data_IF_317732642177
#
_entry.id   IF_317732642177
#
_cell.length_a   1.000
_cell.length_b   1.000
_cell.length_c   1.000
_cell.angle_alpha   90.00
_cell.angle_beta   90.00
_cell.angle_gamma   90.00
#
_symmetry.space_group_name_H-M   'P 1'
#
loop_
_entity.id
_entity.type
_entity.pdbx_description
1 polymer ?
#
# COMPACT_ATOMS: atom_id res chain seq x y z
N UNK A 1 -12.44 0.84 35.58
CA UNK A 1 -11.46 1.55 34.60
C UNK A 1 -11.65 0.44 33.75
N UNK A 2 -11.51 1.32 32.25
CA UNK A 2 -11.73 0.68 30.91
C UNK A 2 -10.12 0.31 30.70
N UNK A 3 -10.19 -1.48 30.52
CA UNK A 3 -8.93 -1.60 29.83
C UNK A 3 -9.03 -1.40 28.51
N UNK A 4 -8.08 -0.62 28.32
CA UNK A 4 -7.56 -0.21 27.00
C UNK A 4 -7.47 -1.78 26.22
N UNK A 5 -8.46 -2.40 25.77
CA UNK A 5 -7.95 -3.53 25.01
C UNK A 5 -6.83 -3.40 23.96
N UNK A 6 -5.65 -3.92 24.07
CA UNK A 6 -4.40 -4.05 23.37
C UNK A 6 -5.13 -4.44 21.57
N UNK A 7 -5.11 -3.36 21.10
CA UNK A 7 -5.53 -3.68 19.65
C UNK A 7 -3.94 -4.62 19.08
N UNK A 8 -4.27 -5.72 18.24
CA UNK A 8 -3.66 -6.42 17.36
C UNK A 8 -2.68 -5.26 16.50
N UNK A 9 -1.34 -5.51 16.43
CA UNK A 9 -0.13 -4.52 16.24
C UNK A 9 -0.66 -4.12 14.66
N UNK A 10 -1.07 -5.55 13.72
CA UNK A 10 -1.40 -5.19 12.16
C UNK A 10 -2.73 -4.03 12.36
N UNK A 11 -4.03 -4.66 12.83
CA UNK A 11 -4.67 -3.08 13.06
C UNK A 11 -4.39 -1.56 14.06
N UNK A 12 -3.67 -1.65 14.39
CA UNK A 12 -2.96 -0.47 14.96
C UNK A 12 -1.78 0.19 13.71
N UNK A 13 -1.21 -0.91 13.12
CA UNK A 13 -0.67 -0.59 11.65
C UNK A 13 -1.80 0.34 10.64
N UNK A 14 -2.93 -0.07 10.38
CA UNK A 14 -4.03 0.16 9.62
C UNK A 14 -4.58 1.43 10.06
N UNK A 15 -4.65 1.78 10.83
CA UNK A 15 -5.26 2.77 11.68
C UNK A 15 -4.19 4.00 11.29
N UNK A 16 -2.82 3.84 11.61
CA UNK A 16 -2.21 4.53 11.18
C UNK A 16 -1.89 5.18 10.13
N UNK A 17 -2.20 3.78 8.88
CA UNK A 17 -1.97 4.21 7.26
C UNK A 17 -3.32 4.34 7.03
N UNK A 18 -4.58 4.18 7.58
CA UNK A 18 -5.60 5.01 6.96
C UNK A 18 -5.39 6.51 7.33
N UNK A 19 -4.96 7.11 8.45
CA UNK A 19 -4.82 8.67 8.94
C UNK A 19 -3.99 9.22 7.91
N UNK A 20 -2.69 8.52 7.38
CA UNK A 20 -1.59 8.46 6.17
C UNK A 20 -2.09 9.28 4.80
N UNK A 21 -2.98 8.16 4.72
CA UNK A 21 -3.65 8.16 3.45
C UNK A 21 -4.56 9.50 3.34
N UNK A 22 -5.04 9.55 4.53
CA UNK A 22 -5.82 10.69 4.57
C UNK A 22 -5.46 12.49 4.07
N UNK A 23 -4.56 12.40 4.31
CA UNK A 23 -3.41 12.79 5.20
C UNK A 23 -2.36 13.92 3.69
N UNK A 24 -2.55 12.46 3.28
CA UNK A 24 -1.38 12.88 2.02
C UNK A 24 -2.58 13.29 0.98
N UNK A 25 -3.78 12.52 0.74
CA UNK A 25 -4.83 13.36 0.09
C UNK A 25 -4.95 14.77 0.06
N UNK A 26 -5.07 14.78 1.48
CA UNK A 26 -5.60 16.62 1.45
C UNK A 26 -4.55 17.75 1.54
N UNK A 27 -3.17 17.24 1.85
CA UNK A 27 -2.16 18.64 1.83
C UNK A 27 -0.98 17.71 1.04
N UNK A 28 -0.92 16.44 0.15
CA UNK A 28 0.10 16.11 -0.21
C UNK A 28 1.04 15.52 0.80
N UNK A 29 2.05 14.66 -0.04
CA UNK A 29 3.00 13.50 0.48
C UNK A 29 4.09 14.67 1.65
N UNK A 30 4.57 15.60 0.53
CA UNK A 30 5.53 16.54 1.14
C UNK A 30 5.40 17.54 2.63
N UNK A 31 4.52 17.83 2.44
CA UNK A 31 3.59 18.58 3.48
C UNK A 31 3.25 17.81 4.55
N UNK A 32 3.49 16.71 4.56
CA UNK A 32 2.79 15.47 5.90
C UNK A 32 3.97 15.45 6.74
N UNK A 33 3.74 15.60 8.11
CA UNK A 33 4.39 15.11 8.75
C UNK A 33 4.42 13.96 10.30
N UNK A 34 5.28 13.71 10.20
CA UNK A 34 4.89 12.55 11.47
C UNK A 34 4.18 12.76 12.69
N UNK A 35 4.27 14.55 13.12
CA UNK A 35 3.32 14.99 14.17
C UNK A 35 1.71 14.90 13.60
N UNK A 36 1.55 15.55 11.98
CA UNK A 36 0.13 15.34 11.94
C UNK A 36 -0.39 13.99 11.85
N UNK A 37 0.84 13.05 11.43
CA UNK A 37 -0.27 11.77 11.33
C UNK A 37 -0.56 11.01 12.96
N UNK A 38 -0.17 11.14 13.95
CA UNK A 38 0.46 11.22 14.77
C UNK A 38 -1.14 11.42 16.22
N UNK A 39 -1.11 12.56 15.29
CA UNK A 39 -2.42 13.84 15.72
C UNK A 39 -3.70 13.00 15.40
N UNK A 40 -3.41 12.87 13.90
CA UNK A 40 -5.05 12.14 13.18
C UNK A 40 -5.06 10.49 13.56
N UNK A 41 -3.89 10.16 14.03
CA UNK A 41 -4.00 8.93 14.53
C UNK A 41 -4.09 8.20 15.89
N UNK A 42 -4.44 9.86 16.97
CA UNK A 42 -4.59 9.89 18.17
C UNK A 42 -3.57 8.65 18.67
N UNK A 43 -2.38 9.29 18.40
CA UNK A 43 -1.51 7.99 18.99
C UNK A 43 -0.62 8.75 19.97
N UNK A 44 0.46 8.45 20.79
CA UNK A 44 1.28 8.97 21.36
C UNK A 44 2.69 8.96 20.34
N UNK A 45 3.15 9.99 20.45
CA UNK A 45 4.94 10.18 19.70
C UNK A 45 5.71 8.43 19.52
N UNK A 46 5.72 8.18 20.93
CA UNK A 46 6.23 6.97 21.11
C UNK A 46 5.82 5.62 20.22
N UNK A 47 4.27 5.50 20.58
CA UNK A 47 3.77 4.79 19.76
C UNK A 47 3.87 4.48 18.48
N UNK A 48 3.07 6.03 17.83
CA UNK A 48 3.74 6.29 16.29
C UNK A 48 5.09 5.31 16.04
N UNK A 49 6.43 6.15 16.61
CA UNK A 49 7.70 5.56 16.30
C UNK A 49 8.30 4.24 16.48
N UNK A 50 7.04 3.59 16.73
CA UNK A 50 7.41 1.82 17.50
C UNK A 50 6.93 1.52 15.92
N UNK A 51 6.04 2.07 14.95
CA UNK A 51 5.90 0.58 13.99
C UNK A 51 6.44 1.45 13.12
N UNK A 52 6.92 3.18 12.53
CA UNK A 52 7.27 3.45 11.54
C UNK A 52 8.30 4.93 11.98
N UNK A 53 9.25 4.90 11.24
CA UNK A 53 10.36 6.06 11.39
C UNK A 53 10.25 7.18 10.80
N UNK A 54 9.05 6.94 9.56
CA UNK A 54 9.36 8.38 8.94
C UNK A 54 7.80 8.35 8.03
N UNK A 55 7.59 9.14 7.42
CA UNK A 55 6.39 9.49 6.49
C UNK A 55 6.38 8.62 4.97
N UNK A 56 7.55 8.01 4.89
CA UNK A 56 7.99 7.49 3.88
C UNK A 56 7.99 5.91 3.97
N UNK A 57 8.40 5.69 5.40
CA UNK A 57 7.88 4.10 5.28
C UNK A 57 6.24 3.79 5.65
N UNK A 58 5.75 4.93 5.81
CA UNK A 58 3.86 4.83 5.85
C UNK A 58 3.89 4.59 4.79
N UNK A 59 4.34 5.24 3.50
CA UNK A 59 3.79 5.45 2.36
C UNK A 59 4.29 4.46 1.47
N UNK A 60 5.37 3.76 1.62
CA UNK A 60 5.95 2.34 1.40
C UNK A 60 5.01 1.34 1.45
N UNK A 61 4.25 0.87 2.73
CA UNK A 61 3.87 0.07 3.64
C UNK A 61 2.23 -0.08 2.83
N UNK A 62 1.30 1.12 2.88
CA UNK A 62 0.48 1.47 2.22
C UNK A 62 0.27 1.26 0.19
N UNK A 63 1.47 1.14 0.08
CA UNK A 63 1.91 0.57 -1.27
C UNK A 63 1.84 -0.67 -1.67
N UNK A 64 3.28 -1.43 -0.82
CA UNK A 64 3.13 -2.72 -0.79
C UNK A 64 1.71 -3.75 -0.11
N UNK A 65 0.75 -3.11 0.89
CA UNK A 65 -0.04 -3.39 0.76
C UNK A 65 -1.30 -3.47 0.01
N UNK A 66 -1.06 -2.46 -0.77
CA UNK A 66 -2.00 -2.10 -2.05
C UNK A 66 -1.60 -3.21 -3.05
N UNK A 67 -0.73 -3.74 -3.05
CA UNK A 67 -0.27 -4.16 -4.53
C UNK A 67 -0.20 -5.68 -3.99
N UNK A 68 -0.31 -6.34 -2.80
CA UNK A 68 -0.37 -7.59 -2.12
C UNK A 68 -1.96 -7.97 -2.22
N UNK A 69 -3.03 -6.64 -2.07
CA UNK A 69 -4.38 -7.05 -2.39
C UNK A 69 -4.37 -7.14 -3.90
N UNK A 70 -3.82 -6.41 -4.50
CA UNK A 70 -4.13 -6.50 -6.35
C UNK A 70 -3.78 -7.47 -6.60
N UNK A 71 -2.53 -8.28 -6.52
CA UNK A 71 -1.78 -9.87 -6.37
C UNK A 71 -3.04 -11.03 -5.92
N UNK A 72 -3.29 -10.65 -4.67
CA UNK A 72 -4.12 -11.70 -4.27
C UNK A 72 -5.51 -11.80 -5.46
N UNK A 73 -6.38 -10.50 -5.39
CA UNK A 73 -7.15 -10.30 -6.04
C UNK A 73 -7.23 -11.01 -7.67
N UNK A 74 -5.78 -10.47 -8.52
CA UNK A 74 -5.65 -11.45 -9.28
C UNK A 74 -5.78 -13.18 -9.37
N UNK A 75 -5.11 -13.72 -8.79
CA UNK A 75 -4.69 -14.91 -8.43
C UNK A 75 -5.94 -15.82 -8.05
N UNK A 76 -7.07 -15.02 -7.10
CA UNK A 76 -8.41 -15.39 -6.88
C UNK A 76 -8.92 -15.79 -8.69
N UNK A 77 -9.22 -14.77 -9.17
CA UNK A 77 -10.10 -14.60 -10.16
C UNK A 77 -9.14 -15.51 -11.55
N UNK A 78 -8.04 -15.83 -11.11
CA UNK A 78 -7.44 -16.46 -12.49
C UNK A 78 -7.96 -18.32 -11.92
N UNK A 79 -7.69 -18.49 -10.82
CA UNK A 79 -7.62 -19.27 -9.82
C UNK A 79 -9.47 -20.51 -10.41
N UNK A 80 -10.41 -19.18 -10.29
CA UNK A 80 -11.93 -19.23 -10.65
C UNK A 80 -11.94 -19.59 -12.32
N UNK A 81 -11.45 -19.09 -12.86
CA UNK A 81 -11.65 -18.92 -14.60
C UNK A 81 -10.67 -20.53 -15.07
N UNK A 82 -10.32 -21.25 -14.22
CA UNK A 82 -9.74 -22.36 -14.81
C UNK A 82 -8.74 -22.10 -16.71
N UNK A 83 -9.35 -23.32 -17.33
CA UNK A 83 -8.86 -23.25 -18.23
C UNK A 83 -9.43 -22.20 -19.20
N UNK A 84 -10.54 -21.69 -18.79
CA UNK A 84 -10.59 -20.64 -19.65
C UNK A 84 -9.76 -19.31 -19.83
N UNK A 85 -9.00 -19.35 -18.74
CA UNK A 85 -7.46 -18.18 -19.43
C UNK A 85 -7.00 -18.02 -20.00
N UNK A 86 -6.77 -17.05 -20.80
CA UNK A 86 -6.07 -16.96 -22.18
C UNK A 86 -5.26 -15.45 -21.42
N UNK A 87 -3.98 -15.61 -22.08
CA UNK A 87 -3.28 -13.91 -21.72
C UNK A 87 -3.70 -12.81 -22.25
N UNK A 88 -5.29 -13.21 -22.94
CA UNK A 88 -6.18 -11.69 -23.23
C UNK A 88 -6.70 -11.25 -22.10
N UNK A 89 -7.87 -12.51 -21.29
CA UNK A 89 -8.24 -12.32 -20.47
C UNK A 89 -7.43 -11.49 -18.95
N UNK A 90 -5.92 -12.65 -18.78
CA UNK A 90 -5.14 -12.14 -18.09
C UNK A 90 -4.94 -10.69 -17.92
N UNK A 91 -4.53 -9.97 -19.49
CA UNK A 91 -4.10 -8.72 -19.52
C UNK A 91 -5.41 -8.06 -18.99
N UNK A 92 -6.55 -8.09 -19.55
CA UNK A 92 -8.00 -7.57 -18.87
C UNK A 92 -8.29 -7.20 -17.86
N UNK A 93 -8.18 -8.59 -16.71
CA UNK A 93 -8.12 -9.30 -15.15
C UNK A 93 -7.01 -7.74 -14.53
N UNK A 94 -5.81 -7.79 -15.08
CA UNK A 94 -4.84 -7.01 -14.34
C UNK A 94 -5.06 -5.66 -14.20
N UNK A 95 -5.54 -5.33 -15.80
CA UNK A 95 -5.42 -3.56 -16.23
C UNK A 95 -6.69 -2.94 -15.57
N UNK A 96 -8.17 -3.89 -15.19
CA UNK A 96 -9.27 -4.12 -14.79
C UNK A 96 -8.93 -3.72 -12.88
N UNK A 97 -8.16 -4.16 -12.30
CA UNK A 97 -7.65 -4.52 -11.26
C UNK A 97 -6.12 -3.04 -10.85
N UNK A 98 -6.11 -2.54 -11.86
CA UNK A 98 -5.06 -1.79 -12.23
C UNK A 98 -5.97 -0.31 -11.69
N UNK A 99 -6.58 -0.01 -12.54
CA UNK A 99 -7.44 1.29 -12.67
C UNK A 99 -8.65 1.16 -12.09
N UNK A 100 -8.93 0.35 -11.04
CA UNK A 100 -10.14 0.07 -10.40
C UNK A 100 -10.50 1.30 -9.37
N UNK A 101 -11.55 1.86 -8.93
CA UNK A 101 -11.24 3.06 -8.35
C UNK A 101 -11.40 2.43 -6.68
N UNK A 102 -10.41 2.42 -6.32
CA UNK A 102 -10.45 2.34 -4.84
C UNK A 102 -9.33 3.61 -4.03
N UNK A 103 -9.01 3.45 -2.87
CA UNK A 103 -8.05 4.34 -2.13
C UNK A 103 -6.89 4.21 -2.12
N UNK A 104 -6.34 3.14 -2.98
CA UNK A 104 -5.04 3.18 -3.01
C UNK A 104 -4.22 3.86 -4.62
N UNK A 105 -5.47 3.71 -5.39
CA UNK A 105 -5.21 4.26 -6.90
C UNK A 105 -4.59 6.08 -6.56
N UNK A 106 -5.37 6.82 -5.86
CA UNK A 106 -4.68 8.14 -5.90
C UNK A 106 -3.47 8.08 -5.06
N UNK A 107 -3.39 7.21 -3.91
CA UNK A 107 -2.04 7.67 -3.39
C UNK A 107 -0.46 6.94 -4.11
N UNK A 108 -1.14 5.96 -4.70
CA UNK A 108 -0.13 5.25 -6.18
C UNK A 108 0.24 6.78 -6.81
N UNK A 109 -0.83 7.42 -7.76
CA UNK A 109 -0.72 8.01 -8.60
C UNK A 109 -0.12 9.33 -8.09
N UNK A 110 0.12 9.78 -6.71
CA UNK A 110 1.10 10.52 -5.96
C UNK A 110 2.11 9.83 -5.70
N UNK A 111 2.25 8.99 -5.25
CA UNK A 111 3.47 8.25 -5.01
C UNK A 111 4.51 8.09 -6.53
N UNK A 112 4.11 7.47 -7.56
CA UNK A 112 4.84 7.97 -9.14
C UNK A 112 4.91 9.52 -9.23
N UNK A 113 4.46 10.43 -8.95
CA UNK A 113 4.99 11.54 -8.95
C UNK A 113 5.94 12.12 -8.17
N UNK A 114 6.02 11.04 -7.29
CA UNK A 114 7.12 11.86 -5.86
C UNK A 114 8.79 11.03 -6.19
N UNK A 115 8.51 9.68 -6.16
CA UNK A 115 9.72 9.03 -6.60
C UNK A 115 11.04 9.42 -7.23
N UNK A 116 10.61 10.62 -8.28
CA UNK A 116 11.68 11.40 -9.37
C UNK A 116 12.58 12.42 -8.23
N UNK A 117 11.96 12.69 -7.50
CA UNK A 117 12.13 13.30 -6.25
C UNK A 117 12.76 13.44 -4.73
N UNK A 118 12.21 11.66 -4.66
CA UNK A 118 13.33 11.49 -3.30
C UNK A 118 13.56 10.25 -3.45
N UNK A 119 14.84 9.70 -3.17
CA UNK A 119 15.80 8.68 -3.28
C UNK A 119 15.35 7.48 -2.52
N UNK A 120 14.63 7.84 -1.65
CA UNK A 120 14.17 6.94 -0.56
C UNK A 120 13.21 6.32 -1.27
N UNK A 121 11.92 7.00 -1.62
CA UNK A 121 11.20 6.77 -1.89
C UNK A 121 11.44 5.84 -3.69
N UNK A 122 12.29 6.40 -4.20
CA UNK A 122 12.70 5.50 -5.59
C UNK A 122 12.99 4.31 -4.87
N UNK A 123 14.25 4.12 -3.83
CA UNK A 123 14.49 2.89 -3.65
C UNK A 123 13.86 1.82 -2.94
N UNK A 124 12.39 2.21 -2.98
CA UNK A 124 10.99 1.31 -1.94
C UNK A 124 10.53 1.27 -3.17
N UNK A 125 10.19 2.11 -4.24
CA UNK A 125 9.73 1.53 -5.69
C UNK A 125 10.18 0.59 -6.36
N UNK A 126 11.55 0.46 -6.73
CA UNK A 126 12.47 -0.32 -7.25
C UNK A 126 12.58 -1.20 -6.43
N UNK A 127 12.08 -1.88 -5.17
CA UNK A 127 12.11 -2.90 -4.35
C UNK A 127 10.49 -3.22 -4.61
N UNK A 128 9.39 -2.45 -4.81
CA UNK A 128 7.99 -3.20 -4.63
C UNK A 128 8.26 -3.87 -6.46
N UNK A 129 8.58 -3.13 -7.26
CA UNK A 129 8.49 -3.19 -8.60
C UNK A 129 9.11 -4.70 -8.76
N UNK A 130 10.32 -5.30 -8.23
CA UNK A 130 10.93 -6.17 -8.40
C UNK A 130 10.08 -7.40 -7.41
N UNK A 131 9.47 -7.28 -6.29
CA UNK A 131 8.85 -7.95 -5.64
C UNK A 131 7.56 -8.35 -6.34
N UNK A 132 6.76 -7.67 -7.11
CA UNK A 132 5.84 -7.90 -7.55
C UNK A 132 5.79 -8.90 -9.41
N UNK A 133 7.21 -8.30 -9.95
CA UNK A 133 7.93 -8.93 -11.09
C UNK A 133 8.16 -10.40 -10.49
N UNK A 134 8.53 -10.51 -9.44
CA UNK A 134 8.90 -11.54 -9.17
C UNK A 134 7.23 -12.18 -8.46
N UNK A 135 6.36 -11.89 -7.99
CA UNK A 135 5.34 -12.75 -7.97
C UNK A 135 4.37 -12.99 -9.05
N UNK A 136 4.25 -12.77 -10.19
CA UNK A 136 3.95 -12.44 -11.42
C UNK A 136 4.81 -14.03 -11.60
N UNK A 137 6.11 -13.92 -11.98
CA UNK A 137 6.97 -15.06 -12.77
C UNK A 137 6.57 -16.43 -12.23
N UNK A 138 6.77 -16.50 -10.75
CA UNK A 138 6.32 -17.83 -9.96
C UNK A 138 4.73 -17.95 -10.17
N UNK A 139 3.79 -17.08 -10.31
CA UNK A 139 2.65 -17.48 -10.37
C UNK A 139 2.43 -18.21 -12.23
N UNK A 140 3.63 -17.75 -12.95
CA UNK A 140 3.34 -17.94 -14.51
C UNK A 140 3.57 -19.16 -14.68
N UNK A 141 4.44 -19.26 -13.58
CA UNK A 141 5.89 -21.06 -13.66
C UNK A 141 5.23 -22.19 -12.96
N UNK A 142 3.78 -21.60 -12.33
CA UNK A 142 3.40 -22.96 -10.81
C UNK A 142 1.85 -23.34 -11.71
#
# INVERSE_FOLDING_TARGET
>A
MMVRERLDPEMRKEDIQKAAMALFSSKGFNNTTMDDVREKSGLSAGGLYHYYKNTAEILYDIMDRGSRMREATVTNTVQHMGNKLTPHILAEVVVDKMLANNPFTSIYVMFLGEIKKNEQLNALYEKLKRDSITYFKNFMNG
#
